data_IF_823802029948
#
_entry.id   IF_823802029948
#
_cell.length_a   1.000
_cell.length_b   1.000
_cell.length_c   1.000
_cell.angle_alpha   90.00
_cell.angle_beta   90.00
_cell.angle_gamma   90.00
#
_symmetry.space_group_name_H-M   'P 1'
#
loop_
_entity.id
_entity.type
_entity.pdbx_description
1 polymer ?
#
# COMPACT_ATOMS: atom_id res chain seq x y z
N UNK A 1 0.51 26.22 -8.05
CA UNK A 1 -0.87 25.49 -8.38
C UNK A 1 -1.39 25.32 -7.02
N UNK A 2 -2.69 25.51 -6.11
CA UNK A 2 -2.40 24.85 -4.90
C UNK A 2 -2.86 23.55 -4.70
N UNK A 3 -2.51 22.97 -3.62
CA UNK A 3 -2.25 21.15 -3.48
C UNK A 3 -4.00 21.06 -3.68
N UNK A 4 -3.82 19.75 -4.21
CA UNK A 4 -5.47 19.09 -4.20
C UNK A 4 -4.70 17.84 -3.61
N UNK A 5 -5.88 17.25 -3.17
CA UNK A 5 -5.94 15.95 -1.83
C UNK A 5 -6.98 14.65 -2.34
N UNK A 6 -7.06 13.85 -2.59
CA UNK A 6 -8.19 13.04 -2.72
C UNK A 6 -7.84 11.65 -1.89
N UNK A 7 -8.97 11.63 -1.42
CA UNK A 7 -9.54 9.95 -0.06
C UNK A 7 -8.42 8.49 -0.70
N UNK A 8 -7.31 8.20 -0.08
CA UNK A 8 -6.58 7.18 -0.20
C UNK A 8 -7.70 5.55 -0.45
N UNK A 9 -7.51 5.27 -1.56
CA UNK A 9 -8.67 3.77 -2.30
C UNK A 9 -8.68 2.78 -0.77
N UNK A 10 -7.61 2.10 0.03
CA UNK A 10 -7.77 1.91 0.81
C UNK A 10 -8.38 2.26 2.39
N UNK A 11 -8.88 3.25 1.81
CA UNK A 11 -9.87 3.97 3.20
C UNK A 11 -11.62 3.57 3.41
N UNK A 12 -11.40 2.31 4.15
CA UNK A 12 -13.10 2.09 4.59
C UNK A 12 -13.49 2.73 5.87
N UNK A 13 -14.64 2.38 5.99
CA UNK A 13 -15.92 3.51 7.07
C UNK A 13 -16.93 2.35 7.37
N UNK A 14 -16.99 1.72 8.72
CA UNK A 14 -18.03 1.00 9.31
C UNK A 14 -18.74 1.53 10.20
N UNK A 15 -20.09 1.98 10.02
CA UNK A 15 -21.15 2.31 11.28
C UNK A 15 -21.37 1.23 11.67
N UNK A 16 -20.97 1.36 13.34
CA UNK A 16 -21.76 0.29 13.83
C UNK A 16 -22.61 0.73 15.11
N UNK A 17 -23.66 0.66 15.34
CA UNK A 17 -25.11 1.22 16.26
C UNK A 17 -24.46 2.62 16.60
N UNK A 18 -24.14 3.35 17.30
CA UNK A 18 -23.33 4.80 17.86
C UNK A 18 -22.21 5.07 17.06
N UNK A 19 -21.45 4.26 16.98
CA UNK A 19 -19.75 4.48 16.80
C UNK A 19 -19.62 4.24 15.20
N UNK A 20 -18.53 4.85 14.31
CA UNK A 20 -17.84 4.61 13.40
C UNK A 20 -16.54 4.09 13.44
N UNK A 21 -16.04 3.03 12.74
CA UNK A 21 -14.76 2.61 12.56
C UNK A 21 -14.01 3.15 11.14
N UNK A 22 -12.78 3.98 11.66
CA UNK A 22 -12.51 4.63 10.47
C UNK A 22 -11.20 4.07 10.17
N UNK A 23 -10.73 3.32 8.95
CA UNK A 23 -10.05 2.42 8.49
C UNK A 23 -9.81 0.76 8.62
N UNK A 24 -8.70 0.04 8.55
CA UNK A 24 -8.77 -1.24 8.82
C UNK A 24 -7.53 -1.66 9.02
N UNK A 25 -7.64 -2.89 9.59
CA UNK A 25 -6.51 -3.79 10.30
C UNK A 25 -5.59 -2.94 11.15
N UNK A 26 -4.40 -2.73 11.38
CA UNK A 26 -3.66 -1.96 11.99
C UNK A 26 -3.87 -0.57 11.97
N UNK A 27 -4.73 0.00 11.25
CA UNK A 27 -4.95 1.11 11.08
C UNK A 27 -6.46 1.57 11.36
N UNK A 28 -6.52 1.37 12.39
CA UNK A 28 -8.27 1.52 12.96
C UNK A 28 -8.84 2.22 14.29
N UNK A 29 -9.18 2.89 13.85
CA UNK A 29 -9.97 4.09 14.41
C UNK A 29 -11.40 4.11 15.01
N UNK A 30 -11.90 4.01 16.46
CA UNK A 30 -13.08 3.89 17.05
C UNK A 30 -13.41 5.52 17.43
N UNK A 31 -14.62 5.46 16.54
CA UNK A 31 -15.21 7.12 16.79
C UNK A 31 -16.39 7.03 17.81
N UNK A 32 -16.58 7.43 18.91
CA UNK A 32 -17.79 7.23 19.09
C UNK A 32 -18.43 8.77 19.54
N UNK A 33 -17.90 9.57 18.81
CA UNK A 33 -18.89 11.27 19.02
C UNK A 33 -19.27 11.11 17.68
N UNK A 34 -20.86 11.08 17.49
CA UNK A 34 -21.84 11.10 16.75
C UNK A 34 -21.48 12.26 15.63
N UNK A 35 -21.61 13.33 16.43
CA UNK A 35 -21.03 14.64 15.07
C UNK A 35 -19.55 14.46 14.63
N UNK A 36 -18.85 14.00 15.35
CA UNK A 36 -17.47 13.93 14.52
C UNK A 36 -17.53 12.92 13.60
N UNK A 37 -18.02 11.58 13.72
CA UNK A 37 -17.32 10.79 12.61
C UNK A 37 -18.37 11.29 11.79
N UNK A 38 -19.89 11.60 11.57
CA UNK A 38 -20.52 12.26 10.65
C UNK A 38 -19.93 13.39 9.56
N UNK A 39 -19.28 13.93 10.13
CA UNK A 39 -18.18 14.83 9.66
C UNK A 39 -17.00 14.83 9.06
N UNK A 40 -16.87 13.51 9.45
CA UNK A 40 -15.17 13.06 8.70
C UNK A 40 -15.86 11.93 7.54
N UNK A 41 -16.92 11.46 7.60
CA UNK A 41 -17.71 11.09 6.27
C UNK A 41 -17.99 11.45 5.18
N UNK A 42 -18.83 12.97 5.70
CA UNK A 42 -19.19 13.83 5.14
C UNK A 42 -17.84 14.48 4.34
N UNK A 43 -16.91 14.81 4.94
CA UNK A 43 -16.01 15.40 4.21
C UNK A 43 -15.00 14.44 3.72
N UNK A 44 -14.67 12.96 3.92
CA UNK A 44 -14.55 12.44 2.87
C UNK A 44 -14.85 11.43 1.53
N UNK A 45 -16.14 12.09 1.90
CA UNK A 45 -16.76 11.66 0.35
C UNK A 45 -16.33 12.50 -0.40
N UNK A 46 -16.00 14.16 0.22
CA UNK A 46 -16.11 15.34 -1.71
C UNK A 46 -14.43 14.36 -2.31
N UNK A 47 -13.45 14.14 -1.18
CA UNK A 47 -12.31 13.80 -1.81
C UNK A 47 -12.39 12.21 -2.26
N UNK A 48 -13.25 11.95 -3.07
CA UNK A 48 -13.22 10.84 -3.65
C UNK A 48 -12.89 11.30 -5.25
N UNK A 49 -12.90 12.56 -5.42
CA UNK A 49 -12.29 13.63 -6.45
C UNK A 49 -11.38 14.16 -6.19
N UNK A 50 -10.50 14.64 -6.57
CA UNK A 50 -9.26 15.85 -6.59
C UNK A 50 -9.25 16.82 -6.93
N UNK A 51 -9.36 17.53 -5.20
CA UNK A 51 -9.82 18.71 -4.62
C UNK A 51 -9.08 19.72 -3.96
N UNK A 52 -9.29 20.65 -3.60
CA UNK A 52 -8.38 21.66 -2.69
C UNK A 52 -8.78 21.59 -1.66
N UNK A 53 -8.03 22.27 -0.56
CA UNK A 53 -8.86 22.37 0.70
C UNK A 53 -9.75 23.11 0.97
N UNK A 54 -9.39 24.37 0.39
CA UNK A 54 -10.37 25.24 0.36
C UNK A 54 -11.66 25.30 -0.14
N UNK A 55 -11.72 24.39 -2.19
CA UNK A 55 -13.00 24.35 -2.68
C UNK A 55 -14.00 23.46 -1.83
N UNK A 56 -13.12 22.31 -1.06
CA UNK A 56 -14.25 21.46 -0.14
C UNK A 56 -14.51 22.32 0.49
N UNK A 57 -14.10 23.57 1.30
CA UNK A 57 -14.45 24.15 2.60
C UNK A 57 -15.89 24.70 2.26
N UNK A 58 -15.67 25.39 1.06
CA UNK A 58 -16.88 26.31 0.22
C UNK A 58 -17.51 25.56 0.21
N UNK A 59 -17.70 24.27 -0.36
CA UNK A 59 -18.95 23.34 -0.58
C UNK A 59 -19.95 22.85 0.40
N UNK A 60 -19.13 22.85 1.55
CA UNK A 60 -19.60 21.92 3.07
C UNK A 60 -19.93 23.27 3.50
N UNK A 61 -19.60 24.63 3.57
CA UNK A 61 -19.45 25.76 4.54
C UNK A 61 -21.16 26.19 5.01
N UNK A 62 -22.22 25.80 4.47
CA UNK A 62 -23.51 25.80 5.00
C UNK A 62 -23.68 24.76 5.96
N UNK A 63 -23.14 23.54 5.95
CA UNK A 63 -23.29 22.35 7.04
C UNK A 63 -22.44 22.43 8.28
N UNK A 64 -21.20 22.61 7.90
CA UNK A 64 -19.61 22.23 8.90
C UNK A 64 -19.25 23.43 9.14
N UNK A 65 -19.17 23.89 10.31
CA UNK A 65 -18.19 24.96 10.57
C UNK A 65 -16.84 25.02 10.30
N UNK A 66 -15.54 25.98 10.22
CA UNK A 66 -14.55 25.92 10.10
C UNK A 66 -13.60 25.20 10.83
N UNK A 67 -13.83 25.25 12.37
CA UNK A 67 -13.08 24.58 13.14
C UNK A 67 -13.52 23.29 12.91
N UNK A 68 -14.59 22.54 12.79
CA UNK A 68 -15.11 21.10 12.29
C UNK A 68 -14.38 20.63 11.12
N UNK A 69 -14.03 21.08 10.19
CA UNK A 69 -13.37 21.16 8.78
C UNK A 69 -12.32 21.18 9.15
N UNK A 70 -11.78 21.79 10.25
CA UNK A 70 -10.05 21.94 10.25
C UNK A 70 -9.81 20.73 11.17
N UNK A 71 -10.67 20.33 11.88
CA UNK A 71 -10.35 18.89 13.01
C UNK A 71 -10.73 17.94 12.04
N UNK A 72 -11.55 17.78 11.53
CA UNK A 72 -12.21 16.28 10.41
C UNK A 72 -10.78 16.54 9.41
N UNK A 73 -10.01 17.39 8.97
CA UNK A 73 -9.46 17.45 7.33
C UNK A 73 -7.85 17.03 8.52
N UNK A 74 -7.49 17.76 9.56
CA UNK A 74 -6.20 16.71 10.41
C UNK A 74 -6.47 15.72 10.76
N UNK A 75 -7.43 14.79 11.04
CA UNK A 75 -7.37 13.86 11.03
C UNK A 75 -7.39 13.03 9.83
N UNK A 76 -7.96 13.52 8.97
CA UNK A 76 -8.27 12.16 7.78
C UNK A 76 -6.35 12.74 7.28
N UNK A 77 -6.14 13.46 7.30
CA UNK A 77 -4.29 13.85 6.93
C UNK A 77 -3.73 13.36 7.53
N UNK A 78 -3.34 13.15 8.86
CA UNK A 78 -2.30 12.76 10.12
C UNK A 78 -2.65 11.53 9.75
N UNK A 79 -3.36 11.04 9.44
CA UNK A 79 -3.75 9.50 9.57
C UNK A 79 -3.89 8.60 8.29
N UNK A 80 -3.46 9.75 6.88
CA UNK A 80 -2.91 9.31 6.14
C UNK A 80 -3.77 8.97 4.94
N UNK A 81 -5.53 8.86 5.42
CA UNK A 81 -6.58 8.33 4.40
C UNK A 81 -6.70 9.52 4.01
N UNK A 82 -6.49 11.08 3.76
CA UNK A 82 -6.07 11.96 2.79
C UNK A 82 -4.68 12.00 2.74
N UNK A 83 -4.68 12.12 1.34
CA UNK A 83 -3.39 11.96 0.69
C UNK A 83 -3.55 13.39 -0.74
N UNK A 84 -1.89 13.85 -0.78
CA UNK A 84 -1.40 14.20 -1.92
C UNK A 84 -2.11 13.86 -2.87
N UNK A 85 -3.10 14.50 -3.90
CA UNK A 85 -3.46 13.96 -5.27
C UNK A 85 -2.15 13.55 -6.16
N UNK A 86 -1.02 14.18 -6.30
CA UNK A 86 0.04 14.03 -7.41
C UNK A 86 0.54 12.34 -6.63
N UNK A 87 0.62 12.23 -5.69
CA UNK A 87 0.99 10.88 -4.77
C UNK A 87 -0.01 9.75 -5.58
N UNK A 88 -1.43 9.72 -5.67
CA UNK A 88 -2.02 8.82 -6.46
C UNK A 88 -2.03 8.47 -7.74
N UNK A 89 -1.13 9.52 -8.68
CA UNK A 89 -1.24 9.36 -10.11
C UNK A 89 -0.81 7.96 -10.58
N UNK A 90 -1.80 7.08 -11.60
CA UNK A 90 -1.29 6.06 -12.46
C UNK A 90 -0.78 4.97 -11.10
N UNK A 91 -1.23 5.02 -10.16
CA UNK A 91 -1.25 3.56 -9.23
C UNK A 91 -1.96 2.62 -9.74
N UNK A 92 -3.09 3.08 -10.87
CA UNK A 92 -3.50 2.00 -11.01
C UNK A 92 -3.38 1.30 -12.57
N UNK A 93 -2.20 1.73 -13.30
CA UNK A 93 -1.50 1.76 -14.70
C UNK A 93 -0.22 0.82 -14.32
N UNK A 94 -0.03 -0.09 -13.21
CA UNK A 94 1.39 -0.55 -12.76
C UNK A 94 0.94 -1.77 -12.15
N UNK A 95 1.89 -3.04 -12.84
CA UNK A 95 1.82 -4.00 -12.11
C UNK A 95 2.01 -3.93 -9.98
N UNK A 96 2.29 -3.01 -9.73
CA UNK A 96 2.94 -2.96 -8.27
C UNK A 96 1.59 -1.77 -7.40
N UNK A 97 0.24 -1.44 -8.51
CA UNK A 97 -0.35 -0.78 -8.09
C UNK A 97 -0.96 -0.92 -6.67
N UNK A 98 -1.23 -2.70 -6.20
CA UNK A 98 -1.66 -2.62 -4.57
C UNK A 98 -0.66 -2.22 -3.40
N UNK A 99 0.36 -2.63 -4.03
CA UNK A 99 1.77 -2.31 -2.84
C UNK A 99 1.98 -1.35 -3.02
N UNK A 100 1.81 -0.07 -4.10
CA UNK A 100 1.46 1.34 -3.98
C UNK A 100 0.72 1.53 -3.16
N UNK A 101 -0.83 1.26 -3.06
CA UNK A 101 -1.64 1.31 -2.50
C UNK A 101 -1.40 1.22 -0.44
N UNK A 102 -0.58 0.14 -0.17
CA UNK A 102 0.40 -0.27 0.96
C UNK A 102 0.74 1.19 1.50
N UNK A 103 1.94 1.30 0.70
CA UNK A 103 2.89 2.52 0.82
C UNK A 103 2.06 3.70 0.94
N UNK A 104 1.12 4.06 0.39
CA UNK A 104 0.55 5.54 0.32
C UNK A 104 -0.18 5.38 2.05
N UNK A 105 -0.74 4.39 2.19
CA UNK A 105 -1.42 3.86 3.60
C UNK A 105 -0.38 4.28 4.57
N UNK A 106 0.49 4.55 4.35
CA UNK A 106 2.22 4.93 5.76
C UNK A 106 2.45 6.20 5.31
N UNK A 107 2.07 7.37 4.61
CA UNK A 107 2.69 8.46 4.45
C UNK A 107 3.67 8.22 3.22
N UNK A 108 3.76 7.16 2.69
CA UNK A 108 5.28 7.48 1.98
C UNK A 108 4.43 7.55 0.72
N UNK A 109 5.49 8.05 -0.43
CA UNK A 109 5.36 8.53 -1.92
C UNK A 109 5.54 6.90 -2.85
N UNK A 110 4.46 6.28 -3.49
CA UNK A 110 4.83 5.18 -4.17
C UNK A 110 5.64 5.11 -5.22
N UNK A 111 5.93 5.84 -5.92
CA UNK A 111 6.95 5.83 -6.61
C UNK A 111 8.24 5.89 -6.16
N UNK A 112 8.18 6.63 -5.56
CA UNK A 112 9.63 7.17 -4.80
C UNK A 112 9.98 5.47 -3.79
N UNK A 113 9.10 4.89 -3.19
CA UNK A 113 9.57 3.38 -2.25
C UNK A 113 10.08 2.58 -3.71
N UNK A 114 9.23 2.32 -4.94
CA UNK A 114 9.27 1.67 -6.14
C UNK A 114 10.60 1.61 -6.77
N UNK A 115 11.14 3.26 -6.78
CA UNK A 115 12.24 3.27 -7.35
C UNK A 115 13.19 2.75 -6.57
N UNK A 116 13.00 2.88 -5.23
CA UNK A 116 13.66 2.85 -3.81
C UNK A 116 14.71 1.23 -4.13
N UNK A 117 13.55 0.65 -4.42
CA UNK A 117 13.21 -0.88 -4.42
C UNK A 117 13.72 -1.46 -5.69
N UNK A 118 13.94 -0.87 -7.02
CA UNK A 118 14.22 -1.16 -8.25
C UNK A 118 15.89 -1.25 -8.34
N UNK A 119 16.50 -0.23 -7.72
CA UNK A 119 17.56 0.00 -7.17
C UNK A 119 18.25 -0.95 -6.13
N UNK A 120 17.60 -1.26 -5.26
CA UNK A 120 18.23 -2.43 -4.42
C UNK A 120 19.14 -3.87 -5.40
N UNK A 121 19.84 -4.64 -4.42
CA UNK A 121 20.32 -5.56 -4.74
C UNK A 121 20.74 -6.44 -4.05
N UNK A 122 20.10 -7.88 -3.45
CA UNK A 122 19.38 -8.26 -2.52
C UNK A 122 20.50 -9.80 -2.86
N UNK A 123 21.28 -10.22 -1.64
CA UNK A 123 21.71 -11.41 -1.93
C UNK A 123 20.78 -12.35 -0.90
N UNK A 124 20.66 -14.00 -1.49
CA UNK A 124 19.98 -14.97 -0.83
C UNK A 124 21.22 -15.95 -0.74
N UNK A 125 21.54 -16.28 0.53
CA UNK A 125 22.73 -17.31 1.08
C UNK A 125 20.99 -18.59 1.13
N UNK A 126 21.38 -19.87 0.47
CA UNK A 126 20.39 -20.95 0.54
C UNK A 126 18.82 -20.48 0.06
N UNK A 127 19.15 -21.40 -1.32
CA UNK A 127 17.40 -21.15 -1.83
C UNK A 127 16.49 -22.66 -1.93
N UNK A 128 16.97 -23.28 -0.57
CA UNK A 128 16.04 -24.02 0.08
C UNK A 128 14.15 -23.50 0.16
N UNK A 129 13.39 -24.27 0.91
CA UNK A 129 12.42 -23.65 1.21
C UNK A 129 12.06 -21.88 1.35
N UNK A 130 12.98 -21.35 2.88
CA UNK A 130 12.77 -20.33 2.39
C UNK A 130 13.15 -19.32 1.52
N UNK A 131 14.49 -19.30 1.26
CA UNK A 131 15.35 -18.76 0.44
C UNK A 131 14.49 -18.78 -0.84
N UNK A 132 13.70 -19.91 -1.40
CA UNK A 132 12.65 -20.10 -2.72
C UNK A 132 11.36 -18.94 -2.23
N UNK A 133 10.61 -19.10 -1.32
CA UNK A 133 9.63 -17.80 -0.71
C UNK A 133 9.85 -16.34 -0.70
N UNK A 134 10.90 -16.38 -0.86
CA UNK A 134 11.73 -14.82 -0.33
C UNK A 134 12.11 -14.13 -1.29
N UNK A 135 12.74 -14.99 -2.30
CA UNK A 135 13.28 -14.37 -3.74
C UNK A 135 12.07 -14.60 -4.12
N UNK A 136 10.85 -15.36 -4.14
CA UNK A 136 9.65 -14.91 -4.79
C UNK A 136 8.97 -13.48 -4.34
N UNK A 137 8.88 -13.10 -3.17
CA UNK A 137 8.27 -12.48 -2.94
C UNK A 137 9.12 -11.04 -3.35
N UNK A 138 10.45 -11.13 -3.00
CA UNK A 138 11.60 -9.69 -3.61
C UNK A 138 11.10 -9.17 -5.07
N UNK A 139 11.45 -10.43 -5.69
CA UNK A 139 11.22 -9.81 -7.21
C UNK A 139 10.26 -9.41 -7.63
N UNK A 140 8.84 -10.11 -7.36
CA UNK A 140 7.30 -9.49 -7.34
C UNK A 140 7.35 -8.44 -6.27
N UNK A 141 7.92 -8.20 -5.61
CA UNK A 141 7.64 -6.36 -5.35
C UNK A 141 8.99 -5.77 -5.58
N UNK A 142 9.43 -6.12 -7.03
CA UNK A 142 10.17 -5.25 -7.96
C UNK A 142 11.57 -4.51 -7.29
N UNK A 143 12.22 -6.35 -6.55
CA UNK A 143 13.51 -5.63 -5.80
C UNK A 143 14.45 -5.72 -7.35
N UNK A 144 15.63 -5.05 -7.74
CA UNK A 144 16.35 -4.78 -9.13
C UNK A 144 17.06 -5.73 -9.55
N UNK A 145 17.48 -6.75 -8.55
CA UNK A 145 18.60 -7.74 -8.76
C UNK A 145 18.50 -8.61 -7.73
N UNK A 146 18.63 -10.08 -7.92
CA UNK A 146 18.66 -10.84 -6.67
C UNK A 146 19.69 -12.08 -7.19
N UNK A 147 20.81 -12.22 -6.11
CA UNK A 147 21.82 -12.64 -6.05
C UNK A 147 21.86 -13.87 -5.30
N UNK A 148 21.24 -14.94 -5.30
CA UNK A 148 20.87 -16.63 -5.19
C UNK A 148 22.39 -17.43 -5.33
N UNK A 149 22.28 -17.86 -3.90
CA UNK A 149 23.93 -18.83 -3.61
C UNK A 149 23.04 -19.80 -3.16
N UNK A 150 23.11 -21.25 -3.62
CA UNK A 150 22.89 -22.55 -3.41
C UNK A 150 23.79 -23.31 -4.04
N UNK A 151 24.38 -24.49 -3.64
CA UNK A 151 25.15 -25.71 -4.56
C UNK A 151 24.29 -26.89 -4.37
N UNK A 152 22.94 -26.76 -4.12
CA UNK A 152 22.26 -28.06 -3.96
C UNK A 152 21.63 -28.45 -5.54
N UNK A 153 21.05 -29.37 -5.96
CA UNK A 153 19.86 -29.68 -6.84
C UNK A 153 18.58 -29.82 -6.25
N UNK A 154 17.72 -29.88 -7.52
CA UNK A 154 16.40 -29.97 -7.02
C UNK A 154 15.74 -31.33 -6.74
N UNK A 155 15.05 -31.73 -5.80
CA UNK A 155 14.69 -33.22 -5.61
C UNK A 155 13.38 -33.41 -5.44
N UNK A 156 12.96 -34.16 -5.93
CA UNK A 156 11.19 -34.77 -5.46
C UNK A 156 10.97 -34.27 -3.66
N UNK A 157 11.63 -34.22 -3.16
CA UNK A 157 11.13 -34.28 -2.00
C UNK A 157 10.67 -32.57 -1.22
N UNK A 158 11.63 -31.71 -2.47
CA UNK A 158 11.67 -30.64 -2.21
C UNK A 158 10.65 -29.46 -2.91
N UNK A 159 9.94 -30.34 -3.88
CA UNK A 159 8.74 -29.55 -3.86
C UNK A 159 7.35 -29.15 -3.02
N UNK A 160 7.41 -30.36 -2.47
CA UNK A 160 6.70 -29.61 -0.99
C UNK A 160 6.52 -28.03 -0.05
N UNK A 161 7.90 -27.57 -0.63
CA UNK A 161 8.19 -26.42 0.48
C UNK A 161 9.09 -25.58 -0.62
N UNK A 162 9.25 -25.85 -1.61
CA UNK A 162 9.96 -24.88 -3.01
C UNK A 162 9.40 -24.24 -3.52
N UNK A 163 8.09 -23.80 -3.98
CA UNK A 163 7.16 -23.42 -4.44
C UNK A 163 7.24 -22.45 -6.21
N UNK A 164 8.85 -22.43 -6.57
CA UNK A 164 8.99 -22.10 -7.31
C UNK A 164 9.92 -23.23 -8.18
N UNK A 165 9.84 -24.43 -7.61
CA UNK A 165 10.01 -25.84 -8.41
C UNK A 165 8.99 -26.62 -8.74
N UNK A 166 9.15 -27.31 -10.08
CA UNK A 166 8.30 -28.10 -10.80
C UNK A 166 8.79 -29.80 -10.71
N UNK A 167 8.12 -30.29 -11.28
CA UNK A 167 8.87 -31.83 -11.76
C UNK A 167 9.65 -32.36 -12.53
N UNK A 168 9.48 -30.86 -13.73
CA UNK A 168 10.28 -31.08 -14.65
C UNK A 168 11.75 -30.33 -14.07
N UNK A 169 11.83 -29.89 -13.03
CA UNK A 169 13.10 -29.27 -12.45
C UNK A 169 13.78 -30.49 -11.74
N UNK A 170 13.79 -31.12 -11.62
CA UNK A 170 14.32 -32.50 -10.87
C UNK A 170 15.98 -32.63 -11.30
N UNK A 171 16.64 -32.19 -10.70
CA UNK A 171 18.04 -32.77 -11.44
C UNK A 171 18.57 -31.47 -11.41
N UNK A 172 17.97 -30.20 -11.55
CA UNK A 172 18.70 -28.87 -12.20
C UNK A 172 19.40 -28.28 -10.95
N UNK A 173 20.09 -27.12 -10.83
CA UNK A 173 20.95 -26.69 -9.79
C UNK A 173 19.17 -25.96 -9.10
N UNK A 174 19.46 -25.74 -7.53
CA UNK A 174 18.80 -24.61 -7.26
C UNK A 174 18.85 -23.00 -7.36
N UNK A 175 20.25 -22.43 -7.68
CA UNK A 175 20.57 -21.51 -8.34
C UNK A 175 19.83 -21.21 -9.71
N UNK A 176 19.07 -20.24 -9.42
CA UNK A 176 18.35 -19.27 -10.41
C UNK A 176 19.06 -18.10 -10.89
N UNK A 177 19.58 -17.44 -12.29
CA UNK A 177 20.43 -15.76 -11.79
C UNK A 177 18.72 -15.57 -13.04
N UNK A 178 18.04 -14.55 -11.84
CA UNK A 178 16.72 -13.69 -12.37
C UNK A 178 17.93 -12.41 -12.59
N UNK A 179 17.78 -12.15 -13.64
CA UNK A 179 17.61 -10.73 -13.92
C UNK A 179 16.19 -10.21 -14.22
N UNK A 180 16.08 -9.49 -12.82
CA UNK A 180 14.49 -8.49 -12.55
C UNK A 180 14.36 -7.15 -13.64
N UNK A 181 14.71 -7.62 -15.06
CA UNK A 181 14.35 -6.52 -15.95
C UNK A 181 13.09 -6.12 -15.91
#
# INVERSE_FOLDING_TARGET
MEQQYILGKYTRVVVHKKNAIFGAGSKQFIINDRKHWENLVLLAAQWIEKKTKEETYNSLSSIMSRENFNRAFNFLFSNHFLVLAETSDNIFHNRYSRSHLHYQSYGMHPASVQHTLSQKVVVILGCGGIGNHVSAILASSGVGKLILVDNDVIEMTNLTRQILFTEEDIGFRKQLFFNVS
#
